data_IF_583661553954
#
_entry.id   IF_583661553954
#
_cell.length_a   1.000
_cell.length_b   1.000
_cell.length_c   1.000
_cell.angle_alpha   90.00
_cell.angle_beta   90.00
_cell.angle_gamma   90.00
#
_symmetry.space_group_name_H-M   'P 1'
#
loop_
_entity.id
_entity.type
_entity.pdbx_description
1 polymer ?
#
# COMPACT_ATOMS: atom_id res chain seq x y z
N UNK A 1 -37.33 4.42 -25.46
CA UNK A 1 -35.94 4.41 -25.21
C UNK A 1 -35.29 5.13 -24.13
N UNK A 2 -35.54 4.19 -22.74
CA UNK A 2 -34.67 4.74 -22.02
C UNK A 2 -33.34 4.78 -21.85
N UNK A 3 -32.53 5.62 -21.82
CA UNK A 3 -31.40 6.16 -21.56
C UNK A 3 -30.89 5.24 -20.46
N UNK A 4 -30.70 4.05 -20.09
CA UNK A 4 -29.88 4.03 -18.84
C UNK A 4 -28.67 2.49 -19.14
N UNK A 5 -27.34 3.63 -19.22
CA UNK A 5 -26.00 3.09 -19.63
C UNK A 5 -25.04 3.63 -19.02
N UNK A 6 -25.26 4.89 -18.71
CA UNK A 6 -24.02 5.81 -18.28
C UNK A 6 -23.79 6.24 -16.71
N UNK A 7 -24.60 5.93 -16.18
CA UNK A 7 -24.32 6.58 -14.72
C UNK A 7 -23.01 5.41 -13.95
N UNK A 8 -22.36 4.25 -14.64
CA UNK A 8 -21.45 3.49 -14.26
C UNK A 8 -20.26 4.28 -13.95
N UNK A 9 -19.81 4.72 -15.43
CA UNK A 9 -18.71 4.93 -15.99
C UNK A 9 -18.59 6.86 -15.71
N UNK A 10 -19.31 7.37 -14.70
CA UNK A 10 -18.90 8.59 -14.00
C UNK A 10 -18.17 8.49 -12.10
N UNK A 11 -18.53 7.27 -11.84
CA UNK A 11 -17.71 7.39 -10.95
C UNK A 11 -16.33 7.66 -10.76
N UNK A 12 -15.60 8.53 -10.12
CA UNK A 12 -14.05 8.84 -10.03
C UNK A 12 -13.44 7.62 -9.34
N UNK A 13 -12.65 7.13 -9.84
CA UNK A 13 -11.53 6.27 -9.46
C UNK A 13 -11.27 6.38 -8.24
N UNK A 14 -11.69 5.82 -7.09
CA UNK A 14 -11.20 5.49 -6.27
C UNK A 14 -10.10 5.42 -5.83
N UNK A 15 -9.18 6.06 -5.18
CA UNK A 15 -7.39 6.31 -5.42
C UNK A 15 -7.23 5.77 -3.92
N UNK A 16 -7.52 4.11 -4.28
CA UNK A 16 -6.70 3.99 -2.74
C UNK A 16 -5.40 4.29 -2.67
N UNK A 17 -4.58 4.65 -1.63
CA UNK A 17 -3.39 5.42 -1.48
C UNK A 17 -2.50 3.98 -1.48
N UNK A 18 -1.77 4.30 -2.43
CA UNK A 18 -0.36 3.05 -3.18
C UNK A 18 0.53 3.26 -2.06
N UNK A 19 0.95 1.58 -1.66
CA UNK A 19 2.02 1.56 -0.82
C UNK A 19 3.37 2.61 -1.07
N UNK A 20 3.86 2.90 -0.08
CA UNK A 20 4.53 4.13 0.37
C UNK A 20 5.74 3.50 -0.56
N UNK A 21 6.19 2.41 -1.65
CA UNK A 21 7.55 2.35 -2.27
C UNK A 21 8.41 2.94 -2.41
N UNK A 22 7.47 4.40 -2.92
CA UNK A 22 8.70 5.21 -3.91
C UNK A 22 9.38 6.02 -2.70
N UNK A 23 9.13 6.14 -1.76
CA UNK A 23 9.75 7.46 -0.74
C UNK A 23 10.20 7.15 0.36
N UNK A 24 10.57 5.58 0.55
CA UNK A 24 11.18 4.76 1.63
C UNK A 24 12.48 4.54 1.63
N UNK A 25 13.27 5.27 3.23
CA UNK A 25 14.77 5.30 2.83
C UNK A 25 15.39 3.95 2.41
N UNK A 26 16.79 3.89 2.14
CA UNK A 26 17.30 2.38 1.67
C UNK A 26 17.35 1.80 3.08
N UNK A 27 17.79 2.54 4.00
CA UNK A 27 18.13 1.63 5.31
C UNK A 27 16.71 1.21 5.50
N UNK A 28 16.79 -0.44 6.36
CA UNK A 28 15.67 -1.12 6.75
C UNK A 28 15.76 -0.50 8.26
N UNK A 29 16.38 0.41 8.85
CA UNK A 29 16.22 0.26 10.37
C UNK A 29 15.76 1.71 10.42
N UNK A 30 15.32 2.68 9.45
CA UNK A 30 14.73 3.84 9.54
C UNK A 30 13.01 3.38 8.88
N UNK A 31 12.45 2.03 8.53
CA UNK A 31 10.99 1.71 7.99
C UNK A 31 10.69 1.88 9.21
N UNK A 32 11.00 1.56 10.28
CA UNK A 32 10.49 1.40 11.52
C UNK A 32 10.22 2.39 12.17
N UNK A 33 8.49 2.65 11.94
CA UNK A 33 7.43 3.68 12.30
C UNK A 33 6.95 4.62 10.73
N UNK A 34 7.53 4.31 10.00
CA UNK A 34 7.35 4.50 8.31
C UNK A 34 6.68 4.08 7.88
N UNK A 35 7.08 2.48 8.35
CA UNK A 35 6.00 1.61 7.48
C UNK A 35 5.01 0.74 8.40
N UNK A 36 3.49 0.95 7.99
CA UNK A 36 2.98 -0.14 9.40
C UNK A 36 3.36 -1.20 9.16
N UNK A 37 3.13 -2.19 10.56
CA UNK A 37 3.41 -3.11 11.06
C UNK A 37 2.24 -4.67 9.99
N UNK A 38 1.01 -4.07 9.19
CA UNK A 38 0.43 -4.60 8.90
C UNK A 38 0.81 -4.82 7.56
N UNK A 39 0.87 -3.35 6.71
CA UNK A 39 0.98 -3.39 5.91
C UNK A 39 2.58 -4.35 4.78
N UNK A 40 2.35 -4.87 3.45
CA UNK A 40 3.31 -5.32 2.80
C UNK A 40 4.70 -4.84 3.10
N UNK A 41 5.78 -5.65 3.34
CA UNK A 41 6.76 -5.18 3.63
C UNK A 41 7.58 -4.98 2.23
N UNK A 42 7.92 -3.63 2.41
CA UNK A 42 8.68 -3.01 0.95
C UNK A 42 9.74 -3.89 0.12
N UNK A 43 10.67 -4.13 1.03
CA UNK A 43 11.54 -5.44 0.45
C UNK A 43 10.98 -6.01 -0.63
N UNK A 44 9.67 -6.17 -1.03
CA UNK A 44 9.31 -7.11 -2.01
C UNK A 44 9.04 -8.64 -1.63
N UNK A 45 9.20 -9.06 -0.09
CA UNK A 45 9.30 -10.49 0.18
C UNK A 45 7.42 -10.97 0.25
N UNK A 46 6.50 -10.23 0.12
CA UNK A 46 5.11 -10.71 -0.32
C UNK A 46 4.74 -10.55 1.43
N UNK A 47 5.91 -10.72 2.70
CA UNK A 47 5.19 -10.75 3.84
C UNK A 47 4.45 -9.25 4.30
N UNK A 48 3.51 -9.19 5.14
CA UNK A 48 3.57 -7.64 6.45
C UNK A 48 4.80 -7.42 6.66
N UNK A 49 5.30 -6.09 6.83
CA UNK A 49 6.13 -5.80 7.70
C UNK A 49 6.42 -6.25 9.26
N UNK A 50 5.42 -6.47 9.75
CA UNK A 50 6.09 -7.26 11.13
C UNK A 50 6.16 -8.66 10.76
N UNK A 51 5.92 -9.64 9.90
CA UNK A 51 7.13 -11.26 10.06
C UNK A 51 8.28 -10.70 9.19
N UNK A 52 8.51 -9.68 8.70
CA UNK A 52 9.87 -9.99 7.79
C UNK A 52 10.46 -8.67 8.40
N UNK A 53 11.17 -7.61 7.63
CA UNK A 53 11.98 -6.29 8.63
C UNK A 53 11.64 -5.88 9.81
N UNK A 54 10.20 -5.70 9.84
CA UNK A 54 9.58 -4.54 11.56
C UNK A 54 9.61 -6.07 12.12
N UNK A 55 10.15 -7.56 12.17
CA UNK A 55 10.26 -8.77 13.52
C UNK A 55 11.19 -7.91 14.14
N UNK A 56 9.95 -7.62 15.58
CA UNK A 56 11.06 -7.70 16.23
C UNK A 56 10.88 -8.74 17.34
N UNK A 57 12.15 -8.99 17.78
CA UNK A 57 12.95 -10.33 18.46
C UNK A 57 12.03 -10.55 19.70
#
# INVERSE_FOLDING_TARGET
GGATGNVLAQLPPMSIPQPLGDNLPTDPAEWDGLVSRNATCPCGSGLKYKHCHGQVA
#
